data_IF_920443211467
#
_entry.id   IF_920443211467
#
_cell.length_a   1.000
_cell.length_b   1.000
_cell.length_c   1.000
_cell.angle_alpha   90.00
_cell.angle_beta   90.00
_cell.angle_gamma   90.00
#
_symmetry.space_group_name_H-M   'P 1'
#
loop_
_entity.id
_entity.type
_entity.pdbx_description
1 polymer ?
#
# COMPACT_ATOMS: atom_id res chain seq x y z
N UNK A 1 3.26 -38.13 11.41
CA UNK A 1 4.36 -38.21 11.47
C UNK A 1 5.12 -37.47 10.21
N UNK A 2 4.43 -37.75 8.88
CA UNK A 2 4.97 -37.63 7.77
C UNK A 2 4.55 -36.43 7.34
N UNK A 3 3.25 -35.57 8.24
CA UNK A 3 2.53 -34.18 7.47
C UNK A 3 3.28 -33.21 8.40
N UNK A 4 3.57 -33.67 9.81
CA UNK A 4 4.87 -31.90 10.73
C UNK A 4 5.79 -31.92 9.61
N UNK A 5 6.70 -33.32 9.47
CA UNK A 5 7.67 -33.48 8.48
C UNK A 5 7.34 -32.06 7.66
N UNK A 6 6.17 -32.20 6.99
CA UNK A 6 6.14 -31.56 5.37
C UNK A 6 5.86 -29.63 5.83
N UNK A 7 4.86 -29.94 7.04
CA UNK A 7 4.75 -28.43 7.63
C UNK A 7 5.92 -27.29 8.38
N UNK A 8 7.12 -28.38 8.49
CA UNK A 8 8.41 -28.01 9.57
C UNK A 8 9.24 -27.18 8.30
N UNK A 9 9.47 -28.19 6.97
CA UNK A 9 10.19 -27.31 5.49
C UNK A 9 9.54 -26.67 5.52
N UNK A 10 7.69 -26.28 4.89
CA UNK A 10 7.10 -24.94 4.75
C UNK A 10 7.78 -24.16 4.97
N UNK A 11 7.81 -24.48 6.81
CA UNK A 11 7.61 -23.56 7.65
C UNK A 11 9.20 -22.32 7.44
N UNK A 12 10.14 -23.40 7.06
CA UNK A 12 11.72 -23.00 6.72
C UNK A 12 12.04 -22.00 5.54
N UNK A 13 11.22 -22.11 4.43
CA UNK A 13 11.22 -21.63 3.54
C UNK A 13 10.51 -20.51 3.57
N UNK A 14 10.94 -19.03 3.12
CA UNK A 14 10.92 -17.59 2.80
C UNK A 14 9.07 -17.84 2.84
N UNK A 15 8.85 -18.68 1.68
CA UNK A 15 6.90 -18.66 1.26
C UNK A 15 6.32 -19.08 2.61
N UNK A 16 6.81 -20.07 3.41
CA UNK A 16 6.34 -20.59 4.87
C UNK A 16 6.31 -19.03 5.60
N UNK A 17 7.13 -18.62 6.04
CA UNK A 17 7.21 -17.07 7.25
C UNK A 17 6.75 -16.11 6.26
N UNK A 18 5.95 -15.33 4.87
CA UNK A 18 5.45 -14.83 4.56
C UNK A 18 3.64 -15.18 4.67
N UNK A 19 3.70 -16.71 4.34
CA UNK A 19 2.53 -17.21 4.94
C UNK A 19 1.81 -17.47 6.12
N UNK A 20 2.88 -17.63 7.23
CA UNK A 20 2.14 -17.36 8.64
C UNK A 20 2.26 -15.82 8.97
N UNK A 21 3.13 -14.99 8.55
CA UNK A 21 2.65 -13.51 9.07
C UNK A 21 1.27 -13.04 8.18
N UNK A 22 0.83 -13.66 7.09
CA UNK A 22 -0.14 -13.07 6.24
C UNK A 22 -1.69 -13.83 7.04
N UNK A 23 -1.62 -15.00 7.58
CA UNK A 23 -2.45 -15.72 7.97
C UNK A 23 -2.70 -15.07 9.73
N UNK A 24 -1.06 -14.76 10.37
CA UNK A 24 -1.50 -13.87 11.68
C UNK A 24 -2.12 -12.59 11.51
N UNK A 25 -1.67 -11.60 10.19
CA UNK A 25 -2.37 -10.43 10.28
C UNK A 25 -3.87 -10.77 9.89
N UNK A 26 -4.42 -11.74 9.47
CA UNK A 26 -5.94 -12.06 8.97
C UNK A 26 -6.34 -12.34 10.23
N UNK A 27 -5.81 -12.67 11.07
CA UNK A 27 -6.84 -13.32 12.26
C UNK A 27 -6.44 -12.39 13.19
N UNK A 28 -5.42 -11.28 13.71
CA UNK A 28 -5.27 -10.36 14.70
C UNK A 28 -5.28 -8.79 14.27
N UNK A 29 -5.16 -9.06 13.07
CA UNK A 29 -5.35 -7.51 12.49
C UNK A 29 -7.12 -6.95 11.67
N UNK A 30 -6.83 -7.85 11.38
CA UNK A 30 -8.62 -7.99 10.40
C UNK A 30 -9.65 -7.94 11.28
N UNK A 31 -10.45 -7.28 11.66
CA UNK A 31 -11.27 -6.53 12.13
C UNK A 31 -12.77 -6.93 11.72
N UNK A 32 -12.25 -7.38 10.29
CA UNK A 32 -13.23 -7.63 9.41
C UNK A 32 -13.80 -6.54 8.89
N UNK A 33 -15.11 -6.81 7.94
CA UNK A 33 -15.80 -5.27 6.93
C UNK A 33 -16.39 -4.49 7.85
N UNK A 34 -15.86 -3.11 8.29
CA UNK A 34 -16.84 -2.38 8.73
C UNK A 34 -18.29 -1.70 8.35
N UNK A 35 -18.93 -2.33 8.22
CA UNK A 35 -20.07 -2.54 7.60
C UNK A 35 -20.80 -1.29 7.64
N UNK A 36 -20.66 -0.21 8.89
CA UNK A 36 -21.56 0.58 9.06
C UNK A 36 -20.94 1.92 8.10
N UNK A 37 -19.58 1.62 7.72
CA UNK A 37 -18.87 2.76 6.55
C UNK A 37 -19.12 2.13 5.02
N UNK A 38 -19.69 0.80 4.82
CA UNK A 38 -19.52 0.50 3.61
C UNK A 38 -20.81 0.69 3.68
N UNK A 39 -22.17 0.52 4.15
CA UNK A 39 -23.21 1.27 4.11
C UNK A 39 -23.56 2.18 3.76
N UNK A 40 -22.52 3.33 5.07
CA UNK A 40 -22.81 4.77 4.38
C UNK A 40 -21.92 5.04 2.97
N UNK A 41 -20.95 4.71 2.69
CA UNK A 41 -20.50 4.89 1.49
C UNK A 41 -21.44 4.49 0.59
N UNK A 42 -22.07 3.56 0.35
CA UNK A 42 -23.25 2.54 -0.65
C UNK A 42 -24.33 4.05 -0.63
N UNK A 43 -24.69 4.40 0.65
CA UNK A 43 -25.41 5.43 0.79
C UNK A 43 -25.40 6.93 0.27
N UNK A 44 -23.78 7.68 0.41
CA UNK A 44 -23.63 8.66 -0.15
C UNK A 44 -23.13 8.17 -2.17
N UNK A 45 -23.11 7.43 -1.97
CA UNK A 45 -22.72 7.04 -3.65
C UNK A 45 -24.48 7.20 -4.73
N UNK A 46 -25.40 6.45 -3.79
CA UNK A 46 -26.99 6.34 -4.48
C UNK A 46 -27.28 7.93 -4.77
N UNK A 47 -27.36 8.73 -3.17
CA UNK A 47 -27.76 9.87 -2.97
C UNK A 47 -27.38 10.57 -4.20
N UNK A 48 -25.58 10.76 -4.21
CA UNK A 48 -25.37 11.55 -4.95
C UNK A 48 -25.23 10.74 -6.58
N UNK A 49 -25.64 9.43 -6.93
CA UNK A 49 -26.37 9.73 -8.31
C UNK A 49 -27.72 9.72 -8.54
N UNK A 50 -28.67 10.29 -7.71
CA UNK A 50 -29.95 10.79 -7.88
C UNK A 50 -30.53 12.15 -7.82
N UNK A 51 -29.11 13.08 -7.06
CA UNK A 51 -29.13 14.14 -7.25
C UNK A 51 -27.88 14.86 -8.47
N UNK A 52 -28.94 14.62 -9.22
CA UNK A 52 -28.47 15.02 -11.05
C UNK A 52 -28.56 16.48 -11.42
N UNK A 53 -27.42 17.25 -11.03
CA UNK A 53 -27.77 18.58 -12.19
C UNK A 53 -27.92 18.44 -13.10
N UNK A 54 -29.17 19.32 -13.74
CA UNK A 54 -29.45 19.63 -15.13
C UNK A 54 -29.04 20.30 -15.82
N UNK A 55 -28.05 20.65 -15.28
CA UNK A 55 -26.68 21.36 -16.68
C UNK A 55 -25.41 20.53 -16.66
N UNK A 56 -25.27 19.11 -16.08
CA UNK A 56 -24.29 18.52 -16.79
C UNK A 56 -24.62 17.51 -17.55
N UNK A 57 -24.11 16.67 -18.64
CA UNK A 57 -23.81 15.54 -18.86
C UNK A 57 -23.87 14.19 -18.00
N UNK A 58 -25.17 13.27 -18.08
CA UNK A 58 -25.44 12.27 -17.01
C UNK A 58 -24.33 11.13 -17.28
N UNK A 59 -23.58 11.28 -18.05
CA UNK A 59 -22.15 10.48 -18.21
C UNK A 59 -21.15 11.19 -18.07
N UNK A 60 -20.54 12.21 -17.40
CA UNK A 60 -19.66 12.82 -16.47
C UNK A 60 -20.28 12.51 -14.96
N UNK A 61 -21.31 13.36 -14.64
CA UNK A 61 -21.68 13.14 -13.01
C UNK A 61 -21.54 11.86 -12.63
N UNK A 62 -22.05 10.75 -13.53
CA UNK A 62 -21.76 8.97 -13.03
C UNK A 62 -19.89 9.03 -12.64
N UNK A 63 -19.26 9.88 -13.26
CA UNK A 63 -17.66 9.06 -13.54
C UNK A 63 -17.67 9.91 -12.10
N UNK A 64 -17.83 11.53 -11.83
CA UNK A 64 -17.25 12.22 -11.07
C UNK A 64 -17.84 11.76 -9.82
N UNK A 65 -19.06 11.45 -9.34
CA UNK A 65 -19.55 10.18 -8.38
C UNK A 65 -18.65 9.03 -8.46
N UNK A 66 -18.59 8.34 -9.23
CA UNK A 66 -17.39 7.27 -8.98
C UNK A 66 -15.82 7.24 -8.22
N UNK A 67 -15.74 8.68 -8.98
CA UNK A 67 -13.98 8.93 -8.58
C UNK A 67 -14.31 9.67 -6.54
N UNK A 68 -15.38 10.66 -6.06
CA UNK A 68 -15.54 11.22 -5.23
C UNK A 68 -15.63 9.65 -3.99
N UNK A 69 -16.53 9.11 -4.44
CA UNK A 69 -16.79 7.41 -3.98
C UNK A 69 -15.73 6.98 -3.69
N UNK A 70 -15.08 6.49 -4.54
CA UNK A 70 -14.03 6.04 -4.50
C UNK A 70 -12.40 6.83 -3.39
N UNK A 71 -12.94 7.92 -3.46
CA UNK A 71 -11.77 8.66 -2.61
C UNK A 71 -12.36 8.57 -1.37
N UNK A 72 -13.96 9.06 -0.74
CA UNK A 72 -14.27 8.24 1.04
C UNK A 72 -13.80 7.10 0.99
N UNK A 73 -13.80 6.17 0.46
CA UNK A 73 -13.57 4.58 0.30
C UNK A 73 -12.09 4.70 0.71
N UNK A 74 -11.74 5.49 0.10
CA UNK A 74 -9.76 5.25 0.39
C UNK A 74 -9.50 6.15 1.74
N UNK A 75 -9.81 6.63 2.20
CA UNK A 75 -9.99 7.98 3.27
C UNK A 75 -10.53 6.94 4.50
N UNK A 76 -11.68 6.62 4.78
CA UNK A 76 -12.37 6.28 5.33
C UNK A 76 -12.00 4.50 5.44
N UNK A 77 -11.23 3.74 4.93
CA UNK A 77 -10.74 2.47 5.10
C UNK A 77 -11.52 1.23 5.47
N UNK A 78 -13.04 1.55 4.73
CA UNK A 78 -13.57 0.25 5.39
C UNK A 78 -12.84 -1.49 5.42
N UNK A 79 -12.09 -1.48 4.25
CA UNK A 79 -11.56 -2.15 3.97
C UNK A 79 -9.90 -2.28 3.56
N UNK A 80 -8.99 -2.76 3.21
CA UNK A 80 -7.91 -2.93 3.03
C UNK A 80 -7.44 -1.88 1.65
N UNK A 81 -6.66 -1.01 2.12
CA UNK A 81 -6.92 -0.16 0.81
C UNK A 81 -6.78 -0.43 -0.74
N UNK A 82 -5.94 -1.69 -1.19
CA UNK A 82 -6.13 -1.88 -2.31
C UNK A 82 -7.59 -2.87 -2.42
N UNK A 83 -7.84 -3.66 -1.83
CA UNK A 83 -8.82 -4.18 -1.81
C UNK A 83 -10.73 -3.12 -2.42
N UNK A 84 -10.46 -1.93 -1.37
CA UNK A 84 -11.14 -1.09 -1.59
C UNK A 84 -11.03 -0.62 -3.34
N UNK A 85 -9.77 -0.06 -3.69
CA UNK A 85 -9.75 0.00 -5.00
C UNK A 85 -10.19 -0.88 -5.88
N UNK A 86 -9.85 -2.24 -5.61
CA UNK A 86 -10.12 -3.58 -6.84
C UNK A 86 -11.66 -3.51 -6.66
N UNK A 87 -12.77 -3.43 -5.31
CA UNK A 87 -14.07 -3.50 -5.36
C UNK A 87 -14.48 -2.03 -5.94
N UNK A 88 -13.68 -1.23 -5.85
CA UNK A 88 -14.45 0.26 -6.94
C UNK A 88 -14.28 0.12 -8.42
N UNK A 89 -13.11 -0.46 -8.63
CA UNK A 89 -13.01 -0.71 -10.10
C UNK A 89 -13.88 -1.73 -10.91
N UNK A 90 -14.40 -3.22 -9.98
CA UNK A 90 -15.40 -3.83 -10.08
C UNK A 90 -16.66 -3.22 -10.18
N UNK A 91 -17.06 -2.12 -9.76
CA UNK A 91 -18.51 -1.48 -9.60
C UNK A 91 -18.60 -0.86 -10.29
N UNK A 92 -17.18 0.28 -11.28
CA UNK A 92 -17.35 1.23 -12.29
C UNK A 92 -17.33 -0.28 -13.74
N UNK A 93 -17.32 -0.89 -13.74
CA UNK A 93 -17.10 -1.65 -14.35
C UNK A 93 -18.58 -2.50 -14.69
N UNK A 94 -19.30 -3.23 -13.36
CA UNK A 94 -20.72 -3.65 -13.38
C UNK A 94 -21.95 -2.93 -13.40
N UNK A 95 -21.44 -1.06 -13.30
CA UNK A 95 -22.70 0.23 -13.52
C UNK A 95 -21.94 0.46 -14.75
N UNK A 96 -21.58 -0.08 -15.56
CA UNK A 96 -20.74 0.34 -17.26
C UNK A 96 -20.99 1.84 -17.20
N UNK A 97 -20.12 2.41 -16.52
CA UNK A 97 -20.17 3.82 -16.41
C UNK A 97 -19.04 3.89 -17.00
N UNK A 98 -17.90 2.88 -17.23
CA UNK A 98 -17.03 3.09 -18.10
C UNK A 98 -16.64 1.62 -18.69
N UNK A 99 -15.92 1.84 -20.05
CA UNK A 99 -15.56 0.33 -20.81
C UNK A 99 -14.19 -0.34 -20.26
N UNK A 100 -14.41 -1.60 -20.10
CA UNK A 100 -13.50 -2.51 -19.52
C UNK A 100 -12.16 -1.91 -20.24
N UNK A 101 -11.66 -2.03 -21.23
CA UNK A 101 -10.88 -0.99 -21.51
C UNK A 101 -10.19 0.56 -21.13
N UNK A 102 -11.29 1.14 -20.96
CA UNK A 102 -11.07 2.06 -20.33
C UNK A 102 -10.58 1.84 -18.70
N UNK A 103 -11.15 1.29 -18.04
CA UNK A 103 -10.71 0.63 -16.65
C UNK A 103 -9.29 0.25 -16.98
N UNK A 104 -9.10 -0.64 -17.71
CA UNK A 104 -7.57 -1.84 -17.32
C UNK A 104 -6.63 -0.52 -17.98
N UNK A 105 -6.79 0.57 -18.89
CA UNK A 105 -5.79 1.27 -19.62
C UNK A 105 -4.90 1.72 -18.66
N UNK A 106 -5.36 2.20 -17.15
CA UNK A 106 -4.44 2.31 -15.82
C UNK A 106 -3.15 1.26 -15.61
N UNK A 107 -3.82 0.59 -15.88
CA UNK A 107 -2.54 -1.03 -15.47
C UNK A 107 -1.56 -0.70 -16.49
N UNK A 108 -1.91 -0.17 -17.62
CA UNK A 108 -1.35 0.02 -19.15
C UNK A 108 0.06 0.80 -18.77
N UNK A 109 -0.20 2.11 -17.87
CA UNK A 109 0.58 3.34 -17.87
C UNK A 109 2.05 3.28 -17.61
N UNK A 110 2.70 3.42 -18.55
CA UNK A 110 4.07 4.23 -18.11
C UNK A 110 4.47 4.27 -17.11
N UNK A 111 3.94 5.09 -16.09
CA UNK A 111 4.47 5.88 -14.55
C UNK A 111 4.20 4.78 -13.82
N UNK A 112 3.35 4.47 -13.54
CA UNK A 112 2.96 3.19 -12.98
C UNK A 112 3.80 1.67 -12.62
N UNK A 113 4.58 1.77 -13.86
CA UNK A 113 5.01 1.04 -14.69
C UNK A 113 6.79 1.10 -14.01
N UNK A 114 7.32 2.69 -14.33
CA UNK A 114 8.22 2.83 -13.54
C UNK A 114 8.22 3.00 -12.08
N UNK A 115 6.77 3.32 -11.71
CA UNK A 115 6.90 3.37 -9.91
C UNK A 115 6.99 1.55 -9.43
N UNK A 116 6.90 0.49 -10.09
CA UNK A 116 7.03 -0.59 -9.96
C UNK A 116 8.49 -0.92 -10.35
N UNK A 117 8.88 -0.91 -10.96
CA UNK A 117 10.59 -1.00 -11.15
C UNK A 117 11.38 -0.10 -10.74
N UNK A 118 11.24 0.73 -9.90
CA UNK A 118 11.50 1.20 -8.86
C UNK A 118 11.98 0.91 -7.82
N UNK A 119 10.08 0.30 -7.61
CA UNK A 119 10.14 -1.03 -5.84
C UNK A 119 10.88 -2.08 -6.13
N UNK A 120 11.18 -2.53 -7.30
CA UNK A 120 11.82 -3.61 -7.62
C UNK A 120 13.76 -3.53 -6.96
N UNK A 121 14.20 -2.30 -7.53
CA UNK A 121 15.55 -1.58 -7.20
C UNK A 121 15.69 -1.47 -5.69
N UNK A 122 14.77 -0.87 -5.19
CA UNK A 122 14.90 -0.52 -3.58
C UNK A 122 14.82 -1.92 -2.73
N UNK A 123 14.01 -3.13 -3.53
CA UNK A 123 13.84 -4.34 -3.04
C UNK A 123 15.17 -4.60 -3.06
N UNK A 124 16.23 -4.83 -3.49
CA UNK A 124 17.21 -5.37 -4.18
C UNK A 124 18.20 -4.76 -3.15
N UNK A 125 17.94 -3.37 -2.91
CA UNK A 125 19.20 -2.43 -2.22
C UNK A 125 18.55 -3.17 -0.45
N UNK A 126 17.39 -3.50 -0.52
CA UNK A 126 17.48 -3.17 0.79
C UNK A 126 18.03 -5.15 1.45
N UNK A 127 17.10 -5.78 0.50
CA UNK A 127 17.95 -7.51 0.29
C UNK A 127 19.28 -7.40 0.38
N UNK A 128 20.23 -6.70 -0.33
CA UNK A 128 21.38 -6.64 -0.43
C UNK A 128 22.30 -6.06 0.87
N UNK A 129 21.60 -5.66 1.82
CA UNK A 129 22.13 -4.81 3.07
C UNK A 129 22.61 -3.32 3.20
N UNK A 130 22.93 -2.94 1.58
CA UNK A 130 23.56 -2.14 1.39
C UNK A 130 23.27 -0.45 2.04
N UNK A 131 21.91 0.01 2.64
CA UNK A 131 21.49 0.52 3.13
C UNK A 131 21.77 0.90 4.26
N UNK A 132 21.51 -0.46 5.07
CA UNK A 132 22.20 -0.53 6.42
C UNK A 132 23.61 -0.54 6.74
N UNK A 133 24.48 -0.89 5.70
CA UNK A 133 25.62 -0.15 6.10
C UNK A 133 25.83 1.01 6.00
N UNK A 134 25.46 1.59 4.92
CA UNK A 134 25.35 3.27 5.11
C UNK A 134 25.06 4.10 6.03
N UNK A 135 23.96 3.84 6.66
CA UNK A 135 23.82 3.70 8.10
C UNK A 135 24.51 3.88 9.18
N UNK A 136 25.05 2.68 9.30
CA UNK A 136 26.24 2.38 10.30
C UNK A 136 27.08 2.99 10.46
N UNK A 137 27.60 3.67 8.72
CA UNK A 137 28.67 4.26 8.31
C UNK A 137 28.82 5.71 8.98
N UNK A 138 27.17 6.20 9.05
CA UNK A 138 27.26 7.69 9.36
C UNK A 138 26.85 7.83 10.50
N UNK A 139 26.06 6.63 11.21
CA UNK A 139 25.58 6.82 12.55
C UNK A 139 27.14 6.45 13.66
N UNK A 140 28.23 5.96 13.29
CA UNK A 140 29.39 5.52 14.14
C UNK A 140 29.91 7.24 13.81
N UNK A 141 29.85 8.39 12.81
CA UNK A 141 30.64 9.32 13.55
C UNK A 141 29.41 10.36 13.91
N UNK A 142 28.02 10.20 14.05
CA UNK A 142 27.40 11.14 14.60
C UNK A 142 26.46 10.81 15.59
N UNK A 143 26.59 9.66 16.68
CA UNK A 143 25.48 9.07 17.28
C UNK A 143 26.15 9.14 18.44
N UNK A 144 27.22 9.80 19.06
CA UNK A 144 27.85 10.06 20.16
C UNK A 144 26.69 10.68 21.27
N UNK A 145 25.72 11.42 20.75
CA UNK A 145 24.42 12.11 21.31
C UNK A 145 23.07 12.05 20.71
N UNK A 146 22.12 11.90 21.49
CA UNK A 146 20.98 11.91 21.36
C UNK A 146 20.48 12.80 20.65
N UNK A 147 21.26 14.15 20.27
CA UNK A 147 20.89 14.85 19.31
C UNK A 147 21.85 14.55 17.77
N UNK A 148 23.17 14.03 18.25
CA UNK A 148 23.60 13.80 17.04
C UNK A 148 23.30 12.70 16.42
N UNK A 149 22.28 11.41 16.84
CA UNK A 149 21.72 10.66 16.29
C UNK A 149 20.42 10.63 15.35
N UNK A 150 19.61 12.11 16.70
CA UNK A 150 18.90 12.09 15.27
C UNK A 150 18.66 12.91 13.80
N UNK A 151 20.34 13.66 13.87
CA UNK A 151 20.37 14.20 13.11
C UNK A 151 21.10 13.31 12.11
N UNK A 152 21.88 12.55 12.74
CA UNK A 152 22.25 11.02 11.89
C UNK A 152 20.93 10.54 10.94
N UNK A 153 20.38 10.36 12.02
CA UNK A 153 19.06 9.38 11.19
C UNK A 153 18.53 10.27 9.68
N UNK A 154 18.52 11.83 9.87
CA UNK A 154 17.67 12.67 8.52
C UNK A 154 18.75 12.41 7.70
N UNK A 155 19.96 12.53 7.56
CA UNK A 155 20.75 12.37 7.10
C UNK A 155 20.69 10.82 6.18
N UNK A 156 21.16 10.11 6.96
CA UNK A 156 20.69 8.96 6.53
C UNK A 156 19.33 8.92 5.44
N UNK A 157 18.18 9.18 6.10
CA UNK A 157 16.81 9.23 4.96
C UNK A 157 17.37 9.93 3.62
N UNK A 158 18.01 11.22 4.52
CA UNK A 158 18.04 11.84 3.26
C UNK A 158 18.80 11.27 1.57
N UNK A 159 20.24 10.43 1.96
CA UNK A 159 20.58 9.60 1.30
C UNK A 159 20.16 8.34 0.72
N UNK A 160 19.32 7.64 1.89
CA UNK A 160 18.37 6.76 1.23
C UNK A 160 17.24 7.13 0.38
N UNK A 161 16.98 8.17 0.55
CA UNK A 161 15.60 8.28 -0.49
C UNK A 161 16.22 8.75 -2.31
N UNK A 162 17.41 8.40 -2.20
CA UNK A 162 17.70 8.52 -3.73
C UNK A 162 17.46 7.31 -4.33
N UNK A 163 17.78 6.47 -3.43
CA UNK A 163 17.85 5.25 -4.13
C UNK A 163 16.25 4.24 -3.86
N UNK A 164 15.44 4.50 -2.57
CA UNK A 164 14.50 4.14 -2.29
C UNK A 164 12.88 5.15 -2.25
N UNK A 165 12.45 4.92 -3.04
CA UNK A 165 11.22 6.00 -3.59
C UNK A 165 10.11 6.01 -2.43
N UNK A 166 10.29 5.13 -1.30
CA UNK A 166 8.72 4.31 -0.68
C UNK A 166 9.56 4.99 0.65
N UNK A 167 8.84 5.85 1.39
CA UNK A 167 8.90 5.95 2.46
C UNK A 167 8.70 5.25 4.38
N UNK A 168 7.61 4.53 3.72
CA UNK A 168 7.39 3.46 4.67
C UNK A 168 8.08 1.93 4.26
N UNK A 169 9.30 1.71 3.28
CA UNK A 169 10.07 0.80 3.05
C UNK A 169 11.44 1.16 3.79
N UNK A 170 11.84 2.31 3.93
CA UNK A 170 13.00 2.97 4.25
C UNK A 170 12.84 2.74 6.06
N UNK A 171 11.33 3.08 6.85
CA UNK A 171 11.07 3.31 7.90
C UNK A 171 11.17 2.28 8.61
N UNK A 172 10.59 0.79 7.36
CA UNK A 172 10.74 -0.21 8.30
C UNK A 172 11.79 -1.06 7.92
N UNK A 173 12.23 -1.04 7.08
CA UNK A 173 13.71 -1.65 7.02
C UNK A 173 15.04 -1.53 7.03
N UNK A 174 15.15 0.01 7.35
CA UNK A 174 16.71 0.41 8.31
C UNK A 174 16.23 0.63 9.23
N UNK A 175 14.94 1.66 9.43
CA UNK A 175 14.98 2.56 10.77
C UNK A 175 14.88 1.66 11.96
N UNK A 176 13.64 0.77 11.42
CA UNK A 176 12.92 -0.21 13.01
C UNK A 176 14.06 -1.00 13.40
N UNK A 177 15.19 -1.62 13.12
CA UNK A 177 16.25 -2.98 13.29
C UNK A 177 17.36 -1.66 14.13
N UNK A 178 17.44 -0.20 13.95
CA UNK A 178 18.28 0.31 14.43
C UNK A 178 18.13 1.11 15.64
N UNK A 179 16.79 1.32 15.82
CA UNK A 179 15.91 1.93 17.11
C UNK A 179 15.47 0.88 18.03
N UNK A 180 15.36 -0.39 17.73
CA UNK A 180 14.41 -1.48 18.46
C UNK A 180 15.96 -2.47 19.38
#
# INVERSE_FOLDING_TARGET
NNEECHNNSLKKTWVGQQWEKFDYWQKNTWKGIDIPLLIFLIIVALALWWVHPSDLEPHTWQVFVAFLVTILAAVLEPLPMSASCICALGLCTVTSILSTDQVLSGFGNDTVWLVVMAFFIASGFVTSGLGKRICFIILKYLGSTTLGLAYGFCLCEFILAIAIPSSTARAAGILLPIIT
#
